data_IF_632582794846
#
_entry.id   IF_632582794846
#
_cell.length_a   1.000
_cell.length_b   1.000
_cell.length_c   1.000
_cell.angle_alpha   90.00
_cell.angle_beta   90.00
_cell.angle_gamma   90.00
#
_symmetry.space_group_name_H-M   'P 1'
#
loop_
_entity.id
_entity.type
_entity.pdbx_description
1 polymer ?
#
# COMPACT_ATOMS: atom_id res chain seq x y z
N UNK A 1 87.00 -54.78 108.32
CA UNK A 1 86.45 -55.83 107.42
C UNK A 1 85.46 -56.32 107.06
N UNK A 2 84.41 -56.24 106.07
CA UNK A 2 85.14 -56.44 104.96
C UNK A 2 84.40 -55.67 103.45
N UNK A 3 85.05 -55.19 102.48
CA UNK A 3 84.59 -54.49 101.55
C UNK A 3 83.57 -55.40 100.81
N UNK A 4 82.77 -54.44 99.90
CA UNK A 4 82.30 -54.71 98.34
C UNK A 4 81.37 -53.60 98.26
N UNK A 5 81.27 -52.65 97.76
CA UNK A 5 81.89 -52.26 96.19
C UNK A 5 80.81 -52.91 94.94
N UNK A 6 79.92 -51.19 94.74
CA UNK A 6 79.39 -51.23 93.51
C UNK A 6 78.69 -49.43 93.44
N UNK A 7 78.90 -48.91 92.81
CA UNK A 7 78.82 -47.36 91.75
C UNK A 7 77.81 -47.35 90.76
N UNK A 8 76.94 -46.61 91.75
CA UNK A 8 75.79 -46.09 90.11
C UNK A 8 75.29 -44.36 90.97
N UNK A 9 75.83 -43.52 90.46
CA UNK A 9 75.06 -42.18 90.64
C UNK A 9 73.89 -42.24 89.92
N UNK A 10 73.31 -40.95 90.18
CA UNK A 10 71.97 -40.82 89.41
C UNK A 10 71.81 -39.18 89.53
N UNK A 11 71.82 -38.21 88.44
CA UNK A 11 71.82 -37.44 88.13
C UNK A 11 70.82 -36.39 88.38
N UNK A 12 71.30 -35.07 88.51
CA UNK A 12 70.56 -33.85 88.66
C UNK A 12 69.16 -33.82 87.69
N UNK A 13 68.15 -33.83 88.13
CA UNK A 13 66.54 -33.42 87.75
C UNK A 13 66.34 -32.04 87.10
N UNK A 14 65.79 -31.85 85.59
CA UNK A 14 65.49 -30.91 85.20
C UNK A 14 63.82 -31.03 84.97
N UNK A 15 63.45 -30.04 85.67
CA UNK A 15 62.17 -29.84 85.59
C UNK A 15 61.31 -29.13 84.93
N UNK A 16 60.34 -29.87 83.31
CA UNK A 16 59.32 -29.36 82.75
C UNK A 16 58.34 -28.51 83.08
N UNK A 17 58.03 -27.61 82.89
CA UNK A 17 56.68 -26.70 83.34
C UNK A 17 55.93 -26.99 82.13
N UNK A 18 54.96 -27.96 82.07
CA UNK A 18 53.69 -28.29 81.07
C UNK A 18 52.72 -26.97 80.74
N UNK A 19 52.98 -26.81 79.78
CA UNK A 19 52.29 -25.61 79.40
C UNK A 19 51.13 -25.91 79.90
N UNK A 20 49.90 -25.06 80.52
CA UNK A 20 47.97 -25.32 81.10
C UNK A 20 47.65 -25.62 79.69
N UNK A 21 46.83 -26.77 79.60
CA UNK A 21 45.93 -27.25 78.60
C UNK A 21 44.83 -25.87 78.60
N UNK A 22 44.81 -25.36 77.67
CA UNK A 22 43.75 -24.03 77.29
C UNK A 22 43.54 -25.33 76.15
N UNK A 23 42.22 -25.28 76.12
CA UNK A 23 41.26 -25.76 74.81
C UNK A 23 41.74 -24.93 73.99
N UNK A 24 42.49 -25.35 72.72
CA UNK A 24 42.61 -24.51 71.59
C UNK A 24 41.18 -24.35 70.61
N UNK A 25 40.44 -23.47 70.97
CA UNK A 25 39.18 -23.40 69.89
C UNK A 25 39.74 -23.83 68.74
N UNK A 26 39.01 -24.68 68.31
CA UNK A 26 39.18 -25.36 66.97
C UNK A 26 38.10 -24.44 65.73
N UNK A 27 38.41 -24.56 64.53
CA UNK A 27 37.46 -23.75 63.79
C UNK A 27 36.19 -24.56 63.62
N UNK A 28 36.10 -25.68 63.57
CA UNK A 28 35.23 -26.33 63.82
C UNK A 28 34.47 -26.86 64.76
N UNK A 29 34.81 -25.89 66.25
CA UNK A 29 34.25 -25.65 67.22
C UNK A 29 33.44 -24.67 67.34
N UNK A 30 34.01 -23.87 66.49
CA UNK A 30 33.17 -21.90 65.97
C UNK A 30 31.73 -22.39 65.68
N UNK A 31 30.85 -21.47 66.50
CA UNK A 31 29.17 -21.43 66.86
C UNK A 31 28.96 -21.23 64.84
N UNK A 32 29.68 -19.70 64.82
CA UNK A 32 29.38 -19.01 63.82
C UNK A 32 30.20 -19.83 62.64
N UNK A 33 31.10 -20.60 62.39
CA UNK A 33 30.94 -21.44 61.51
C UNK A 33 30.35 -22.39 60.88
N UNK A 34 29.73 -22.88 62.50
CA UNK A 34 28.76 -24.04 61.91
C UNK A 34 27.35 -23.54 61.32
N UNK A 35 26.67 -22.49 61.79
CA UNK A 35 25.70 -21.52 60.75
C UNK A 35 25.96 -21.47 59.75
N UNK A 36 27.05 -21.07 59.30
CA UNK A 36 27.22 -20.92 57.75
C UNK A 36 27.25 -22.34 57.18
N UNK A 37 27.48 -23.56 57.65
CA UNK A 37 27.72 -24.61 56.93
C UNK A 37 26.00 -24.40 56.71
N UNK A 38 25.01 -24.43 57.88
CA UNK A 38 23.67 -24.75 57.69
C UNK A 38 22.99 -24.14 56.97
N UNK A 39 23.64 -23.17 56.29
CA UNK A 39 22.93 -22.30 55.51
C UNK A 39 22.99 -23.25 53.95
N UNK A 40 21.35 -23.27 53.13
CA UNK A 40 21.66 -23.87 52.15
C UNK A 40 21.73 -23.24 51.07
N UNK A 41 22.62 -23.89 50.49
CA UNK A 41 23.52 -23.46 49.38
C UNK A 41 22.72 -23.39 47.85
N UNK A 42 22.34 -22.33 47.05
CA UNK A 42 21.59 -22.36 45.99
C UNK A 42 22.86 -22.59 44.94
N UNK A 43 22.63 -23.29 44.02
CA UNK A 43 23.66 -23.89 43.12
C UNK A 43 22.81 -23.37 41.84
N UNK A 44 23.11 -22.66 40.55
CA UNK A 44 22.58 -22.06 39.79
C UNK A 44 22.01 -23.56 38.95
N UNK A 45 20.62 -23.37 37.93
CA UNK A 45 19.98 -24.14 37.71
C UNK A 45 21.26 -25.71 36.55
N UNK A 46 21.96 -24.68 35.67
CA UNK A 46 23.12 -25.34 35.22
C UNK A 46 24.37 -25.26 35.85
N UNK A 47 24.39 -26.33 36.67
CA UNK A 47 25.83 -26.47 37.55
C UNK A 47 27.23 -26.69 36.48
N UNK A 48 26.67 -26.99 35.33
CA UNK A 48 27.90 -27.16 34.05
C UNK A 48 28.72 -25.87 33.54
N UNK A 49 27.88 -24.70 34.09
CA UNK A 49 28.45 -23.35 33.28
C UNK A 49 29.45 -23.15 34.77
N UNK A 50 29.32 -23.59 35.26
CA UNK A 50 30.49 -23.05 36.75
C UNK A 50 31.38 -24.28 36.65
N UNK A 51 32.89 -24.14 35.93
CA UNK A 51 33.82 -25.55 35.68
C UNK A 51 34.54 -25.78 36.78
N UNK A 52 33.74 -26.40 38.41
CA UNK A 52 33.73 -27.31 39.48
C UNK A 52 34.46 -28.45 38.96
N UNK A 53 35.40 -29.23 39.05
CA UNK A 53 36.12 -30.20 39.17
C UNK A 53 36.01 -31.35 39.89
N UNK A 54 35.13 -31.35 40.54
CA UNK A 54 34.65 -31.97 41.56
C UNK A 54 32.69 -32.73 41.50
N UNK A 55 32.35 -32.50 40.50
CA UNK A 55 30.77 -33.51 40.67
C UNK A 55 31.14 -34.67 41.02
N UNK A 56 30.05 -34.60 41.86
CA UNK A 56 29.26 -36.44 42.03
C UNK A 56 29.38 -37.13 40.50
N UNK A 57 29.53 -38.19 40.99
CA UNK A 57 28.92 -39.27 39.35
C UNK A 57 27.48 -39.01 39.22
N UNK A 58 26.97 -38.80 39.88
CA UNK A 58 25.43 -38.66 39.87
C UNK A 58 24.99 -37.26 39.26
N UNK A 59 25.70 -35.88 39.29
CA UNK A 59 25.42 -35.01 39.05
C UNK A 59 24.98 -34.52 37.58
N UNK A 60 25.25 -35.64 37.05
CA UNK A 60 25.28 -35.43 35.24
C UNK A 60 23.72 -35.46 34.04
N UNK A 61 22.87 -35.04 35.48
CA UNK A 61 21.54 -35.59 35.08
C UNK A 61 20.99 -33.83 34.35
N UNK A 62 21.16 -32.81 34.83
CA UNK A 62 21.11 -31.77 33.99
C UNK A 62 21.50 -30.76 32.35
N UNK A 63 21.80 -32.08 31.59
CA UNK A 63 21.81 -31.83 30.32
C UNK A 63 20.13 -32.46 29.69
N UNK A 64 19.71 -30.75 29.36
CA UNK A 64 18.76 -30.94 28.84
C UNK A 64 18.34 -31.83 27.60
N UNK A 65 17.57 -32.60 27.39
CA UNK A 65 17.73 -33.78 26.18
C UNK A 65 17.95 -33.06 24.93
N UNK A 66 18.72 -33.76 23.65
CA UNK A 66 18.57 -33.10 22.62
C UNK A 66 17.04 -33.31 21.95
N UNK A 67 16.59 -34.46 22.10
CA UNK A 67 15.18 -34.98 21.32
C UNK A 67 14.43 -34.17 21.42
N UNK A 68 14.08 -33.86 22.86
CA UNK A 68 12.83 -32.54 23.17
C UNK A 68 13.24 -31.30 22.28
N UNK A 69 14.49 -30.92 22.58
CA UNK A 69 15.36 -29.57 21.94
C UNK A 69 15.11 -29.49 20.45
N UNK A 70 15.18 -30.75 20.03
CA UNK A 70 14.96 -31.06 18.34
C UNK A 70 13.75 -30.92 17.68
N UNK A 71 12.55 -31.58 18.60
CA UNK A 71 11.29 -31.80 18.15
C UNK A 71 10.89 -30.34 18.06
N UNK A 72 11.53 -29.22 19.45
CA UNK A 72 10.93 -28.18 19.18
C UNK A 72 11.19 -27.30 18.51
N UNK A 73 12.83 -27.35 17.81
CA UNK A 73 13.40 -26.63 16.72
C UNK A 73 12.45 -27.14 15.62
N UNK A 74 12.06 -28.58 14.98
CA UNK A 74 11.24 -28.84 13.85
C UNK A 74 9.94 -28.20 13.70
N UNK A 75 9.34 -28.71 14.67
CA UNK A 75 8.08 -27.60 15.00
C UNK A 75 8.00 -26.09 14.88
N UNK A 76 8.91 -25.30 15.10
CA UNK A 76 9.28 -24.10 14.79
C UNK A 76 9.61 -23.69 13.59
N UNK A 77 10.61 -24.53 13.14
CA UNK A 77 11.05 -23.80 11.52
C UNK A 77 9.51 -24.87 10.45
N UNK A 78 8.71 -25.46 10.72
CA UNK A 78 7.74 -25.81 10.03
C UNK A 78 6.73 -24.82 10.59
N UNK A 79 6.42 -24.25 11.34
CA UNK A 79 5.69 -23.21 11.49
C UNK A 79 5.97 -21.96 10.93
N UNK A 80 7.08 -21.46 11.10
CA UNK A 80 8.10 -20.44 9.88
C UNK A 80 7.44 -20.50 8.50
N UNK A 81 8.42 -21.98 8.14
CA UNK A 81 7.43 -22.26 6.66
C UNK A 81 6.03 -22.03 6.32
N UNK A 82 5.46 -22.14 6.98
CA UNK A 82 4.14 -22.16 6.86
C UNK A 82 3.70 -20.16 6.69
N UNK A 83 4.55 -19.63 7.49
CA UNK A 83 4.00 -18.43 8.18
C UNK A 83 4.53 -17.76 6.63
N UNK A 84 6.11 -17.80 6.18
CA UNK A 84 6.75 -17.71 4.89
C UNK A 84 5.75 -17.79 3.65
N UNK A 85 4.98 -19.59 3.38
CA UNK A 85 4.19 -19.27 2.03
C UNK A 85 2.71 -18.78 2.76
N UNK A 86 2.31 -18.34 3.40
CA UNK A 86 1.18 -17.21 3.90
C UNK A 86 1.61 -16.44 2.91
N UNK A 87 2.75 -15.30 3.64
CA UNK A 87 3.25 -14.26 3.71
C UNK A 87 3.17 -14.31 2.01
N UNK A 88 3.63 -14.95 1.35
CA UNK A 88 4.36 -15.22 0.15
C UNK A 88 3.12 -14.92 -0.97
N UNK A 89 2.17 -15.57 -0.32
CA UNK A 89 0.62 -15.98 -0.95
C UNK A 89 -0.06 -14.28 -1.55
N UNK A 90 -0.19 -14.06 -0.40
CA UNK A 90 -0.70 -12.46 0.49
C UNK A 90 -0.13 -11.57 -0.83
N UNK A 91 1.73 -11.37 -0.97
CA UNK A 91 2.28 -10.58 -1.25
C UNK A 91 1.75 -10.79 -2.92
N UNK A 92 1.93 -11.79 -3.76
CA UNK A 92 1.21 -12.53 -4.77
C UNK A 92 0.20 -11.80 -5.56
N UNK A 93 -0.81 -11.88 -3.97
CA UNK A 93 -2.18 -11.35 -4.44
C UNK A 93 -1.99 -10.13 -4.61
N UNK A 94 -1.82 -9.48 -3.53
CA UNK A 94 -1.33 -7.96 -3.55
C UNK A 94 -0.69 -7.40 -4.92
N UNK A 95 0.30 -7.63 -5.56
CA UNK A 95 1.03 -7.61 -6.68
C UNK A 95 -0.08 -7.54 -7.45
N UNK A 96 -0.70 -8.73 -7.90
CA UNK A 96 -1.45 -9.23 -9.00
C UNK A 96 -3.30 -7.97 -9.16
N UNK A 97 -2.90 -7.64 -7.96
CA UNK A 97 -4.36 -6.84 -7.86
C UNK A 97 -3.62 -5.15 -8.23
N UNK A 98 -3.29 -4.43 -8.00
CA UNK A 98 -1.58 -3.86 -7.93
C UNK A 98 -2.13 -3.55 -10.07
N UNK A 99 -1.30 -4.82 -10.40
CA UNK A 99 -1.11 -4.76 -12.33
C UNK A 99 -2.73 -4.55 -12.61
N UNK A 100 -3.75 -4.87 -11.70
CA UNK A 100 -5.07 -4.84 -12.30
C UNK A 100 -5.40 -3.59 -12.10
N UNK A 101 -5.69 -2.52 -11.00
CA UNK A 101 -5.49 -1.37 -10.98
C UNK A 101 -5.10 -0.47 -11.99
N UNK A 102 -3.79 -0.50 -12.17
CA UNK A 102 -2.68 0.08 -12.89
C UNK A 102 -3.01 -0.19 -14.58
N UNK A 103 -3.79 -1.13 -14.99
CA UNK A 103 -4.31 -1.73 -16.28
C UNK A 103 -5.54 -0.79 -16.27
N UNK A 104 -6.01 -1.09 -15.48
CA UNK A 104 -7.94 0.05 -15.53
C UNK A 104 -7.21 1.72 -15.39
N UNK A 105 -6.45 2.21 -14.38
CA UNK A 105 -5.80 3.85 -14.71
C UNK A 105 -5.11 3.87 -15.76
N UNK A 106 -4.63 3.03 -16.85
CA UNK A 106 -4.23 3.20 -17.91
C UNK A 106 -5.08 3.31 -18.70
N UNK A 107 -6.38 2.81 -18.57
CA UNK A 107 -7.19 2.67 -19.95
C UNK A 107 -7.94 3.74 -19.66
N UNK A 108 -7.99 4.14 -18.64
CA UNK A 108 -9.43 5.01 -17.88
C UNK A 108 -8.72 6.93 -18.66
N UNK A 109 -7.25 6.56 -18.31
CA UNK A 109 -6.28 7.93 -18.69
C UNK A 109 -6.25 8.24 -20.17
N UNK A 110 -6.17 6.86 -20.99
CA UNK A 110 -6.62 7.06 -22.64
C UNK A 110 -7.51 7.53 -22.94
N UNK A 111 -9.04 6.72 -22.39
CA UNK A 111 -10.28 7.31 -22.61
C UNK A 111 -10.52 8.69 -22.37
N UNK A 112 -9.66 9.46 -21.65
CA UNK A 112 -9.88 11.17 -20.75
C UNK A 112 -8.87 11.54 -21.83
N UNK A 113 -8.18 10.91 -22.18
CA UNK A 113 -6.83 11.79 -23.26
C UNK A 113 -7.35 11.86 -24.29
N UNK A 114 -8.36 11.25 -25.14
CA UNK A 114 -8.72 10.99 -26.49
C UNK A 114 -9.60 12.44 -26.16
N UNK A 115 -10.68 12.30 -24.98
CA UNK A 115 -11.94 12.89 -24.75
C UNK A 115 -11.44 14.86 -24.70
N UNK A 116 -10.35 14.75 -23.96
CA UNK A 116 -9.33 15.93 -23.91
C UNK A 116 -8.76 16.86 -25.25
N UNK A 117 -8.42 15.45 -26.16
CA UNK A 117 -8.56 15.94 -27.45
C UNK A 117 -9.19 16.66 -28.03
N UNK A 118 -10.17 16.01 -27.84
CA UNK A 118 -11.71 16.04 -28.48
C UNK A 118 -12.07 17.50 -28.60
N UNK A 119 -11.96 17.60 -26.97
CA UNK A 119 -12.35 19.15 -26.58
C UNK A 119 -11.81 20.40 -26.85
N UNK A 120 -9.93 20.29 -27.00
CA UNK A 120 -9.09 21.02 -27.31
C UNK A 120 -9.35 21.30 -29.05
N UNK A 121 -10.06 20.31 -30.12
CA UNK A 121 -9.91 20.71 -30.82
C UNK A 121 -11.39 21.33 -31.52
N UNK A 122 -12.56 20.89 -30.21
CA UNK A 122 -13.61 21.97 -30.37
C UNK A 122 -13.41 23.33 -30.15
N UNK A 123 -12.94 23.68 -29.07
CA UNK A 123 -12.08 25.01 -28.51
C UNK A 123 -11.26 25.33 -29.71
N UNK A 124 -10.27 25.09 -30.76
CA UNK A 124 -9.91 25.21 -31.92
C UNK A 124 -11.33 25.79 -32.90
N UNK A 125 -12.20 25.34 -33.04
CA UNK A 125 -13.02 25.32 -33.59
C UNK A 125 -13.85 26.73 -32.90
N UNK A 126 -14.25 26.74 -32.43
CA UNK A 126 -15.10 28.04 -31.59
C UNK A 126 -14.42 29.50 -31.79
N UNK A 127 -12.80 28.89 -31.39
CA UNK A 127 -12.05 30.58 -31.65
C UNK A 127 -12.11 30.96 -33.36
N UNK A 128 -11.92 30.14 -34.00
CA UNK A 128 -12.06 29.94 -35.79
C UNK A 128 -13.43 30.49 -35.79
N UNK A 129 -14.19 30.23 -35.40
CA UNK A 129 -15.81 31.06 -35.55
C UNK A 129 -16.07 32.15 -35.33
N UNK A 130 -15.56 32.58 -34.07
CA UNK A 130 -15.58 33.98 -33.41
C UNK A 130 -14.83 34.99 -34.04
N UNK A 131 -13.82 34.36 -34.92
CA UNK A 131 -12.74 35.04 -36.06
C UNK A 131 -13.70 35.67 -37.24
N UNK A 132 -14.54 34.25 -37.56
CA UNK A 132 -15.21 34.71 -38.80
C UNK A 132 -16.60 35.88 -38.41
N UNK A 133 -16.90 35.71 -36.93
CA UNK A 133 -18.20 36.48 -36.38
C UNK A 133 -17.76 38.02 -36.00
N UNK A 134 -16.20 38.65 -36.07
CA UNK A 134 -15.33 39.08 -35.98
C UNK A 134 -15.42 40.25 -37.54
N UNK A 135 -15.10 39.34 -38.78
CA UNK A 135 -15.11 39.57 -39.90
C UNK A 135 -16.24 40.04 -40.29
N UNK A 136 -17.37 39.31 -39.92
CA UNK A 136 -18.90 39.56 -40.21
C UNK A 136 -18.64 40.53 -39.57
N UNK A 137 -19.04 41.07 -38.56
CA UNK A 137 -19.31 42.33 -38.29
C UNK A 137 -18.35 43.57 -39.10
N UNK A 138 -16.87 43.49 -38.83
CA UNK A 138 -16.78 44.16 -39.74
C UNK A 138 -16.92 44.42 -41.31
N UNK A 139 -17.64 43.39 -42.06
CA UNK A 139 -17.68 43.60 -42.95
C UNK A 139 -19.64 44.38 -43.05
N UNK A 140 -20.15 44.05 -42.06
CA UNK A 140 -21.32 45.24 -41.87
C UNK A 140 -21.18 46.43 -41.73
N UNK A 141 -20.38 46.57 -40.49
CA UNK A 141 -19.66 48.41 -40.77
C UNK A 141 -19.13 49.01 -41.84
N UNK A 142 -18.68 47.89 -42.77
CA UNK A 142 -17.94 48.55 -44.11
C UNK A 142 -19.45 48.68 -44.65
N UNK A 143 -20.06 47.64 -45.03
CA UNK A 143 -21.62 47.99 -45.66
C UNK A 143 -22.16 49.57 -45.11
N UNK A 144 -22.20 49.16 -43.78
CA UNK A 144 -23.11 50.57 -43.22
C UNK A 144 -21.93 52.17 -43.97
N UNK A 145 -21.34 51.82 -43.84
CA UNK A 145 -20.28 53.20 -44.39
C UNK A 145 -20.32 53.30 -45.88
N UNK A 146 -20.77 52.19 -46.75
CA UNK A 146 -21.42 52.57 -48.39
C UNK A 146 -22.65 53.26 -48.78
N UNK A 147 -23.55 53.27 -47.41
CA UNK A 147 -24.84 54.00 -47.49
C UNK A 147 -24.21 55.74 -47.88
N UNK A 148 -23.86 56.27 -46.87
CA UNK A 148 -23.95 57.77 -47.09
C UNK A 148 -22.89 58.09 -48.26
N UNK A 149 -22.19 57.54 -48.69
CA UNK A 149 -21.09 57.76 -49.55
C UNK A 149 -22.40 57.45 -51.43
N UNK A 150 -22.66 56.56 -51.48
CA UNK A 150 -23.91 56.31 -52.20
C UNK A 150 -24.70 57.48 -52.54
N UNK A 151 -25.49 57.71 -51.37
CA UNK A 151 -26.42 58.83 -51.38
C UNK A 151 -25.51 60.22 -51.92
N UNK A 152 -24.11 60.72 -51.26
CA UNK A 152 -23.46 62.09 -51.78
C UNK A 152 -23.59 61.63 -53.36
N UNK A 153 -23.22 60.51 -53.93
CA UNK A 153 -23.02 60.42 -55.39
C UNK A 153 -24.36 60.24 -56.05
N UNK A 154 -25.52 59.71 -55.55
CA UNK A 154 -26.69 59.81 -56.27
C UNK A 154 -27.32 61.69 -56.02
N UNK A 155 -27.07 62.26 -55.18
CA UNK A 155 -27.11 63.58 -55.03
C UNK A 155 -26.64 64.46 -55.92
N UNK A 156 -25.66 64.16 -56.73
CA UNK A 156 -24.87 64.61 -58.04
C UNK A 156 -25.94 64.64 -59.31
N UNK A 157 -26.39 63.46 -58.68
CA UNK A 157 -27.40 63.12 -60.29
C UNK A 157 -28.62 64.86 -60.11
N UNK A 158 -29.12 64.67 -61.12
CA UNK A 158 -30.97 65.54 -61.49
C UNK A 158 -31.63 65.06 -60.63
N UNK A 159 -32.55 65.85 -60.12
CA UNK A 159 -33.96 64.92 -59.54
C UNK A 159 -34.71 64.28 -59.99
N UNK A 160 -34.77 64.60 -61.65
CA UNK A 160 -35.40 62.72 -62.38
C UNK A 160 -34.66 61.87 -62.37
N UNK A 161 -33.28 61.64 -62.18
CA UNK A 161 -32.72 60.20 -62.21
C UNK A 161 -32.25 59.98 -60.95
N UNK A 162 -32.13 60.65 -59.78
CA UNK A 162 -32.44 60.15 -58.66
C UNK A 162 -32.51 58.76 -58.11
N UNK A 163 -32.14 58.00 -57.57
CA UNK A 163 -32.25 56.56 -57.17
C UNK A 163 -32.72 56.57 -55.80
N UNK A 164 -33.08 55.47 -55.71
CA UNK A 164 -34.24 55.01 -53.97
C UNK A 164 -32.88 55.35 -53.37
N UNK A 165 -33.37 55.93 -51.90
CA UNK A 165 -31.96 55.63 -50.85
C UNK A 165 -31.69 54.09 -50.61
N UNK A 166 -30.13 54.13 -50.44
CA UNK A 166 -29.82 52.27 -50.18
C UNK A 166 -29.76 52.05 -48.75
N UNK A 167 -30.56 51.14 -48.50
CA UNK A 167 -30.50 50.38 -47.58
C UNK A 167 -30.32 49.07 -47.08
N UNK A 168 -29.04 48.73 -46.54
CA UNK A 168 -28.92 47.05 -46.29
C UNK A 168 -29.58 46.13 -44.97
N UNK A 169 -30.66 46.95 -44.34
CA UNK A 169 -31.32 46.35 -43.12
C UNK A 169 -31.93 45.31 -43.42
N UNK A 170 -32.65 44.99 -44.69
CA UNK A 170 -32.93 43.93 -45.18
C UNK A 170 -32.26 42.69 -45.58
N UNK A 171 -31.33 42.98 -45.55
CA UNK A 171 -30.22 41.59 -46.40
C UNK A 171 -29.49 41.57 -44.75
N UNK A 172 -28.95 42.34 -43.93
CA UNK A 172 -28.33 42.27 -42.81
C UNK A 172 -29.27 41.38 -41.38
N UNK A 173 -30.81 41.79 -41.73
CA UNK A 173 -31.46 40.98 -40.86
C UNK A 173 -31.60 39.64 -41.22
N UNK A 174 -31.52 39.03 -42.32
CA UNK A 174 -31.40 37.63 -42.74
C UNK A 174 -30.73 36.70 -42.54
N UNK A 175 -30.10 36.42 -41.07
CA UNK A 175 -29.69 34.96 -40.55
C UNK A 175 -29.50 35.22 -38.84
N UNK A 176 -30.05 33.90 -38.53
CA UNK A 176 -29.81 32.48 -38.62
C UNK A 176 -30.84 31.39 -38.93
N UNK A 177 -30.73 30.95 -40.01
CA UNK A 177 -31.42 29.55 -40.57
C UNK A 177 -30.93 28.33 -39.69
N UNK A 178 -32.32 28.17 -38.82
CA UNK A 178 -31.77 26.57 -38.14
C UNK A 178 -31.23 25.90 -38.85
N UNK A 179 -30.01 25.24 -38.92
CA UNK A 179 -29.44 24.23 -39.11
C UNK A 179 -29.18 22.90 -37.97
N UNK A 180 -30.62 22.72 -37.52
CA UNK A 180 -30.82 21.18 -36.89
C UNK A 180 -32.57 20.99 -36.84
N UNK A 181 -32.49 20.34 -38.21
CA UNK A 181 -33.31 19.23 -38.77
C UNK A 181 -33.02 17.98 -39.99
N UNK A 182 -31.49 17.64 -40.16
CA UNK A 182 -30.87 16.99 -40.91
C UNK A 182 -29.81 16.03 -40.70
N UNK A 183 -29.15 15.95 -40.04
CA UNK A 183 -28.00 15.06 -39.44
C UNK A 183 -28.24 14.59 -37.92
N UNK A 184 -28.80 13.08 -38.27
CA UNK A 184 -28.87 12.56 -37.46
C UNK A 184 -29.44 11.03 -37.93
N UNK A 185 -29.23 10.43 -39.29
CA UNK A 185 -29.42 9.17 -39.48
C UNK A 185 -28.08 8.62 -40.21
N UNK A 186 -27.43 7.78 -40.22
CA UNK A 186 -26.57 6.75 -40.79
C UNK A 186 -25.20 7.23 -40.07
N UNK A 187 -24.30 6.63 -39.17
CA UNK A 187 -23.07 5.94 -39.37
C UNK A 187 -23.15 5.16 -38.35
N UNK A 188 -24.37 4.10 -38.43
CA UNK A 188 -23.82 2.78 -38.09
C UNK A 188 -23.46 1.52 -39.43
N UNK A 189 -22.31 0.88 -39.22
CA UNK A 189 -22.14 -0.37 -40.33
C UNK A 189 -23.71 -0.84 -40.11
N UNK A 190 -24.54 -1.39 -40.77
CA UNK A 190 -25.45 -2.39 -41.42
C UNK A 190 -24.57 -3.56 -42.41
N UNK A 191 -23.95 -4.22 -42.08
CA UNK A 191 -23.00 -5.81 -42.77
C UNK A 191 -24.21 -6.17 -43.01
N UNK A 192 -24.07 -6.38 -44.40
CA UNK A 192 -25.25 -7.19 -44.97
C UNK A 192 -25.02 -9.15 -44.64
N UNK A 193 -26.54 -9.46 -44.98
CA UNK A 193 -26.48 -10.84 -45.23
C UNK A 193 -27.12 -10.96 -46.46
N UNK A 194 -26.31 -12.01 -47.69
CA UNK A 194 -26.83 -12.41 -48.76
C UNK A 194 -26.98 -13.75 -48.05
N UNK A 195 -27.97 -14.61 -48.21
CA UNK A 195 -28.61 -15.91 -47.71
C UNK A 195 -27.72 -16.96 -48.76
N UNK A 196 -27.49 -18.15 -47.96
CA UNK A 196 -27.65 -19.48 -48.57
C UNK A 196 -26.36 -20.60 -48.19
N UNK A 197 -26.74 -21.34 -47.32
CA UNK A 197 -25.50 -22.77 -47.48
C UNK A 197 -24.52 -22.88 -46.75
N UNK A 198 -24.39 -23.51 -45.41
CA UNK A 198 -24.57 -24.69 -44.55
C UNK A 198 -24.19 -25.28 -44.12
N UNK A 199 -24.77 -26.16 -42.78
CA UNK A 199 -24.84 -26.82 -42.10
C UNK A 199 -24.08 -26.61 -40.74
N UNK A 200 -23.91 -26.90 -39.59
CA UNK A 200 -24.07 -26.73 -38.06
C UNK A 200 -23.17 -27.22 -36.92
N UNK A 201 -23.09 -26.50 -36.16
CA UNK A 201 -22.44 -26.78 -34.36
C UNK A 201 -22.23 -25.75 -33.43
N UNK A 202 -22.13 -25.89 -31.83
CA UNK A 202 -23.74 -25.66 -31.02
C UNK A 202 -23.58 -24.58 -30.10
N UNK A 203 -24.72 -23.89 -29.75
CA UNK A 203 -24.52 -23.20 -29.00
C UNK A 203 -23.98 -23.10 -27.61
N UNK A 204 -23.55 -21.42 -27.25
CA UNK A 204 -23.45 -20.93 -25.84
C UNK A 204 -23.67 -19.58 -25.67
N UNK A 205 -25.29 -19.64 -25.47
CA UNK A 205 -25.99 -18.61 -25.20
C UNK A 205 -25.26 -17.10 -24.43
N UNK A 206 -25.05 -16.39 -25.25
CA UNK A 206 -24.53 -14.79 -25.43
C UNK A 206 -25.06 -14.27 -24.27
N UNK A 207 -24.97 -14.26 -22.68
CA UNK A 207 -25.12 -13.02 -21.89
C UNK A 207 -24.94 -11.59 -22.31
N UNK A 208 -25.49 -11.02 -22.58
CA UNK A 208 -25.67 -9.69 -22.71
C UNK A 208 -26.22 -8.51 -22.10
N UNK A 209 -25.67 -8.09 -20.75
CA UNK A 209 -26.23 -7.19 -19.44
C UNK A 209 -27.19 -6.43 -20.17
N UNK A 210 -28.49 -7.13 -20.06
CA UNK A 210 -29.65 -6.01 -19.94
C UNK A 210 -29.67 -5.12 -19.01
N UNK A 211 -30.12 -3.55 -19.48
CA UNK A 211 -29.40 -2.99 -18.34
C UNK A 211 -31.37 -2.57 -18.04
N UNK A 212 -31.90 -2.83 -16.91
CA UNK A 212 -33.17 -2.70 -16.48
C UNK A 212 -33.47 -1.67 -15.91
N UNK A 213 -34.76 -0.57 -16.40
CA UNK A 213 -35.07 0.56 -16.65
C UNK A 213 -35.14 0.86 -14.82
N UNK A 214 -34.58 2.24 -14.37
CA UNK A 214 -35.00 2.55 -12.77
C UNK A 214 -36.03 3.00 -12.34
N UNK A 215 -36.33 1.95 -11.57
CA UNK A 215 -38.06 2.19 -10.57
C UNK A 215 -37.97 3.36 -10.28
N UNK A 216 -38.92 4.68 -10.61
CA UNK A 216 -38.92 5.94 -9.48
C UNK A 216 -39.61 5.50 -7.89
N UNK A 217 -38.45 6.03 -6.84
CA UNK A 217 -38.98 5.33 -5.68
C UNK A 217 -40.03 6.52 -5.43
N UNK A 218 -41.22 6.54 -5.02
CA UNK A 218 -42.19 7.94 -4.32
C UNK A 218 -41.73 8.40 -3.07
N UNK A 219 -41.28 8.86 -2.85
CA UNK A 219 -41.22 9.01 -1.33
C UNK A 219 -42.38 9.92 -0.76
N UNK A 220 -42.78 8.68 0.23
CA UNK A 220 -44.17 9.02 1.07
C UNK A 220 -43.60 9.69 2.49
N UNK A 221 -44.12 11.19 2.55
CA UNK A 221 -43.83 11.94 3.82
C UNK A 221 -44.62 10.82 4.95
N UNK A 222 -44.37 10.58 5.89
CA UNK A 222 -44.69 10.01 7.16
C UNK A 222 -44.81 11.12 7.92
N UNK A 223 -46.19 11.53 7.80
CA UNK A 223 -46.56 13.02 8.68
C UNK A 223 -46.66 11.78 9.93
N UNK A 224 -46.40 12.85 11.35
CA UNK A 224 -46.10 12.32 12.48
C UNK A 224 -47.34 12.35 13.40
#
# INVERSE_FOLDING_TARGET
>A
YLLTGANAKKSKGIVVINSGSAKVESLEDDEVYKRFQDIPRFLPILRHSIGKKNMSPGDNHHRMSSRPLYRMASRFQNHLKLCAKAVASDQNEIVTAIKSVDASTTAVLNVFSEKKRAIDNFNMQLEKLNKLYDDMLHVQVMLEEIVPMAETLNELLVPSERLPPLSFSKVLERTPVSTSASSSQQSTPRHIPGGGTSLPAPSIRDKRPHIEPIEEVKVVDRMK
#
